data_IF_120230526039
#
_entry.id   IF_120230526039
#
_cell.length_a   1.000
_cell.length_b   1.000
_cell.length_c   1.000
_cell.angle_alpha   90.00
_cell.angle_beta   90.00
_cell.angle_gamma   90.00
#
_symmetry.space_group_name_H-M   'P 1'
#
loop_
_entity.id
_entity.type
_entity.pdbx_description
1 polymer ?
#
# COMPACT_ATOMS: atom_id res chain seq x y z
N UNK A 1 -2.95 30.28 10.95
CA UNK A 1 -4.26 29.64 10.55
C UNK A 1 -4.38 28.71 9.66
N UNK A 2 -5.04 27.19 9.75
CA UNK A 2 -4.52 26.78 8.60
C UNK A 2 -6.25 26.61 7.56
N UNK A 3 -5.58 26.99 6.60
CA UNK A 3 -7.14 27.53 6.08
C UNK A 3 -8.16 25.96 5.55
N UNK A 4 -8.91 25.32 5.52
CA UNK A 4 -9.90 24.60 5.23
C UNK A 4 -9.81 24.28 3.92
N UNK A 5 -9.17 24.49 3.30
CA UNK A 5 -9.00 24.47 1.61
C UNK A 5 -7.65 23.84 0.97
N UNK A 6 -6.67 23.44 1.85
CA UNK A 6 -6.01 23.02 1.12
C UNK A 6 -6.03 21.62 1.87
N UNK A 7 -5.66 20.37 1.09
CA UNK A 7 -5.22 19.25 1.49
C UNK A 7 -3.92 19.02 2.11
N UNK A 8 -4.02 18.28 2.90
CA UNK A 8 -2.54 18.09 4.28
C UNK A 8 -2.36 17.12 3.47
N UNK A 9 -2.79 15.48 2.71
CA UNK A 9 -2.87 14.33 2.06
C UNK A 9 -2.52 13.81 0.67
N UNK A 10 -1.10 13.49 0.04
CA UNK A 10 -1.62 12.71 -1.44
C UNK A 10 -1.25 11.42 -0.88
N UNK A 11 -2.14 11.02 -1.59
CA UNK A 11 -2.47 9.25 -1.89
C UNK A 11 -1.47 9.16 -3.25
N UNK A 12 -0.78 7.95 -3.22
CA UNK A 12 -0.83 7.14 -4.40
C UNK A 12 -1.74 5.69 -4.42
N UNK A 13 -2.01 5.64 -5.45
CA UNK A 13 -2.71 4.22 -5.56
C UNK A 13 -2.64 3.91 -7.87
N UNK A 14 -3.05 2.66 -7.46
CA UNK A 14 -2.62 2.06 -9.03
C UNK A 14 -3.74 1.14 -9.59
N UNK A 15 -4.20 1.25 -10.28
CA UNK A 15 -5.39 0.26 -11.28
C UNK A 15 -4.69 -0.74 -12.57
N UNK A 16 -3.74 -1.63 -12.48
CA UNK A 16 -3.63 -2.50 -13.48
C UNK A 16 -4.70 -4.00 -13.75
N UNK A 17 -5.17 -4.07 -14.91
CA UNK A 17 -5.95 -5.39 -15.44
C UNK A 17 -5.15 -6.63 -15.38
N UNK A 18 -4.54 -7.09 -14.28
CA UNK A 18 -4.01 -8.00 -14.13
C UNK A 18 -4.20 -9.22 -13.37
N UNK A 19 -4.36 -10.72 -13.29
CA UNK A 19 -4.95 -11.62 -13.00
C UNK A 19 -4.78 -11.41 -11.18
N UNK A 20 -5.53 -11.42 -10.48
CA UNK A 20 -5.67 -11.00 -9.29
C UNK A 20 -6.79 -12.01 -8.53
N UNK A 21 -6.76 -11.54 -7.17
CA UNK A 21 -7.86 -12.62 -6.41
C UNK A 21 -9.21 -11.78 -6.26
N UNK A 22 -9.46 -10.84 -6.94
CA UNK A 22 -11.18 -10.52 -7.78
C UNK A 22 -11.27 -10.10 -8.75
N UNK A 23 -12.10 -10.10 -9.62
CA UNK A 23 -12.42 -9.39 -11.10
C UNK A 23 -12.32 -8.14 -10.94
N UNK A 24 -12.12 -7.73 -12.58
CA UNK A 24 -11.95 -6.43 -12.68
C UNK A 24 -13.23 -5.60 -12.45
N UNK A 25 -14.39 -6.29 -12.43
CA UNK A 25 -15.39 -5.40 -11.93
C UNK A 25 -15.78 -5.10 -10.54
N UNK A 26 -15.19 -5.83 -9.81
CA UNK A 26 -15.05 -5.47 -8.35
C UNK A 26 -14.29 -4.48 -8.13
N UNK A 27 -13.06 -4.51 -8.52
CA UNK A 27 -11.65 -3.69 -8.98
C UNK A 27 -12.58 -2.11 -8.98
N UNK A 28 -13.48 -2.14 -10.20
CA UNK A 28 -14.08 -0.98 -10.61
C UNK A 28 -14.73 -0.34 -10.08
N UNK A 29 -15.68 -1.17 -8.83
CA UNK A 29 -16.36 -0.40 -8.06
C UNK A 29 -15.87 -0.13 -6.67
N UNK A 30 -14.97 -0.76 -6.41
CA UNK A 30 -14.10 0.05 -5.14
C UNK A 30 -13.56 1.26 -5.75
N UNK A 31 -12.97 0.85 -7.31
CA UNK A 31 -11.94 2.51 -7.17
C UNK A 31 -13.66 3.61 -7.18
N UNK A 32 -14.56 3.43 -7.89
CA UNK A 32 -15.64 4.27 -7.68
C UNK A 32 -16.14 4.51 -6.04
N UNK A 33 -15.80 4.07 -5.24
CA UNK A 33 -15.84 4.31 -3.91
C UNK A 33 -14.92 5.27 -3.46
N UNK A 34 -13.30 5.07 -3.85
CA UNK A 34 -12.15 5.59 -3.27
C UNK A 34 -12.12 6.98 -4.07
N UNK A 35 -12.70 7.02 -5.77
CA UNK A 35 -13.04 8.48 -6.01
C UNK A 35 -14.00 9.60 -5.98
N UNK A 36 -14.97 8.50 -5.50
CA UNK A 36 -15.77 9.36 -4.68
C UNK A 36 -15.83 10.11 -3.13
N UNK A 37 -14.86 9.77 -2.46
CA UNK A 37 -14.34 10.44 -1.35
C UNK A 37 -13.03 11.05 -1.42
N UNK A 38 -12.23 11.61 -2.89
CA UNK A 38 -11.42 12.39 -3.04
C UNK A 38 -12.03 14.21 -3.17
N UNK A 39 -12.05 14.03 -1.56
CA UNK A 39 -12.93 15.74 -1.41
C UNK A 39 -11.61 16.23 -0.54
N UNK A 40 -10.94 15.43 0.81
CA UNK A 40 -9.91 16.62 1.24
C UNK A 40 -9.01 16.25 1.37
N UNK A 41 -8.03 15.22 0.38
CA UNK A 41 -7.01 14.57 -0.36
C UNK A 41 -6.93 14.96 -1.32
N UNK A 42 -5.42 14.48 -1.98
CA UNK A 42 -5.18 14.62 -3.26
C UNK A 42 -5.14 13.00 -3.40
N UNK A 43 -4.71 12.45 -5.14
CA UNK A 43 -5.18 11.23 -5.65
C UNK A 43 -4.10 11.38 -6.63
N UNK A 44 -3.07 10.19 -6.67
CA UNK A 44 -2.34 9.83 -8.18
C UNK A 44 -2.56 8.58 -8.47
N UNK A 45 -3.05 8.18 -9.53
CA UNK A 45 -3.43 7.01 -9.88
C UNK A 45 -2.36 6.70 -10.99
N UNK A 46 -1.93 5.65 -10.82
CA UNK A 46 -0.47 4.67 -11.56
C UNK A 46 -1.69 3.55 -12.75
N UNK A 47 -1.49 3.76 -13.67
CA UNK A 47 -2.05 2.47 -14.32
C UNK A 47 -1.30 2.55 -15.90
N UNK A 48 -1.74 1.33 -17.07
CA UNK A 48 -1.12 1.67 -18.09
C UNK A 48 -2.42 2.28 -19.17
N UNK A 49 -2.44 2.03 -20.21
CA UNK A 49 -3.08 2.63 -21.30
C UNK A 49 -4.21 1.58 -21.52
N UNK A 50 -4.09 0.00 -21.51
CA UNK A 50 -5.35 -0.48 -21.60
C UNK A 50 -5.99 -0.74 -20.34
N UNK A 51 -5.57 -0.57 -19.06
CA UNK A 51 -6.31 -0.64 -17.60
C UNK A 51 -6.89 0.61 -17.64
N UNK A 52 -6.48 2.03 -17.96
CA UNK A 52 -6.82 3.18 -17.98
C UNK A 52 -8.33 2.84 -18.84
N UNK A 53 -8.50 2.55 -20.10
CA UNK A 53 -9.68 2.67 -20.99
C UNK A 53 -10.70 1.72 -19.74
N UNK A 54 -10.66 1.03 -18.84
CA UNK A 54 -11.59 0.54 -18.17
C UNK A 54 -12.00 1.75 -17.11
N UNK A 55 -11.14 2.22 -16.87
CA UNK A 55 -11.06 3.37 -15.28
C UNK A 55 -12.02 4.55 -15.99
N UNK A 56 -11.26 4.90 -17.22
CA UNK A 56 -12.29 5.99 -18.05
C UNK A 56 -13.69 5.72 -17.98
N UNK A 57 -14.50 4.46 -17.41
CA UNK A 57 -15.88 4.73 -17.91
C UNK A 57 -16.27 5.13 -16.65
N UNK A 58 -15.52 5.40 -15.12
CA UNK A 58 -16.02 5.96 -14.11
C UNK A 58 -15.98 7.46 -13.95
N UNK A 59 -15.39 8.22 -15.04
CA UNK A 59 -15.14 9.56 -15.51
C UNK A 59 -16.03 9.74 -16.17
N UNK A 60 -16.82 9.41 -17.33
CA UNK A 60 -17.91 9.29 -18.04
C UNK A 60 -18.59 9.10 -17.32
N UNK A 61 -18.77 8.57 -16.98
CA UNK A 61 -20.82 8.11 -15.90
C UNK A 61 -20.63 8.91 -14.55
N UNK A 62 -19.73 8.92 -13.92
CA UNK A 62 -19.70 9.91 -12.69
C UNK A 62 -19.14 11.40 -13.07
N UNK A 63 -20.08 12.34 -13.02
CA UNK A 63 -20.05 13.94 -13.16
C UNK A 63 -18.90 14.65 -11.98
N UNK A 64 -19.44 13.85 -10.96
CA UNK A 64 -18.58 14.80 -9.67
C UNK A 64 -17.03 14.35 -9.74
N UNK A 65 -17.16 12.89 -9.47
CA UNK A 65 -15.65 12.44 -10.43
C UNK A 65 -14.60 12.84 -11.14
N UNK A 66 -15.40 13.39 -12.60
CA UNK A 66 -14.94 13.97 -13.29
C UNK A 66 -14.21 15.29 -12.95
N UNK A 67 -14.82 16.06 -12.76
CA UNK A 67 -14.92 17.07 -12.15
C UNK A 67 -13.20 17.36 -11.15
N UNK A 68 -13.43 16.66 -10.43
CA UNK A 68 -12.03 16.33 -9.97
C UNK A 68 -10.37 15.84 -10.53
N UNK A 69 -10.59 15.47 -11.90
CA UNK A 69 -9.32 15.32 -12.45
C UNK A 69 -8.93 16.50 -12.94
N UNK A 70 -7.33 16.54 -13.02
CA UNK A 70 -6.31 17.18 -12.77
C UNK A 70 -6.35 18.36 -11.76
N UNK A 71 -7.24 18.62 -11.00
CA UNK A 71 -7.60 19.79 -9.22
C UNK A 71 -7.10 18.71 -8.49
N UNK A 72 -7.80 17.78 -8.15
CA UNK A 72 -7.12 16.78 -6.88
C UNK A 72 -7.26 15.38 -7.61
N UNK A 73 -7.09 14.95 -8.75
CA UNK A 73 -6.82 13.25 -9.30
C UNK A 73 -5.75 13.59 -10.04
N UNK A 74 -4.67 13.38 -10.44
CA UNK A 74 -4.08 12.70 -11.26
C UNK A 74 -3.42 11.58 -12.04
N UNK A 75 -3.70 11.42 -13.26
CA UNK A 75 -3.69 10.09 -13.75
C UNK A 75 -2.27 10.12 -14.29
N UNK A 76 -1.06 9.20 -14.58
CA UNK A 76 -0.11 9.11 -14.56
C UNK A 76 0.10 7.43 -15.67
N UNK A 77 0.27 7.84 -16.84
CA UNK A 77 0.77 6.45 -17.72
C UNK A 77 1.56 5.96 -17.60
N UNK A 78 1.86 4.50 -16.90
CA UNK A 78 3.49 3.94 -16.36
C UNK A 78 2.77 2.57 -16.57
N UNK A 79 3.77 2.21 -18.31
CA UNK A 79 3.70 0.84 -18.27
C UNK A 79 4.16 -0.24 -17.04
N UNK A 80 4.08 -1.18 -16.93
CA UNK A 80 4.38 -2.39 -16.18
C UNK A 80 6.52 -2.44 -16.30
N UNK A 81 7.16 -2.37 -17.76
CA UNK A 81 8.41 -2.51 -17.60
C UNK A 81 9.19 -0.94 -17.08
N UNK A 82 8.35 0.20 -16.77
CA UNK A 82 9.08 1.20 -16.33
C UNK A 82 8.69 1.10 -14.66
N UNK A 83 8.05 -0.34 -14.21
CA UNK A 83 8.53 -0.44 -12.63
C UNK A 83 10.10 -0.32 -12.36
N UNK A 84 10.39 0.13 -10.67
CA UNK A 84 11.69 -0.15 -10.24
C UNK A 84 11.72 -1.71 -10.59
N UNK A 85 10.97 -2.58 -9.73
CA UNK A 85 11.00 -3.84 -9.73
C UNK A 85 10.69 -4.50 -10.71
N UNK A 86 10.56 -4.45 -11.86
CA UNK A 86 10.72 -4.97 -13.12
C UNK A 86 12.18 -5.47 -13.40
N UNK A 87 13.13 -4.56 -13.10
CA UNK A 87 14.43 -4.90 -13.25
C UNK A 87 14.87 -6.64 -12.73
N UNK A 88 13.88 -7.10 -11.77
CA UNK A 88 13.75 -8.02 -11.25
C UNK A 88 12.62 -8.88 -11.74
N UNK A 89 12.45 -9.03 -13.04
CA UNK A 89 11.19 -9.98 -13.63
C UNK A 89 11.55 -11.46 -13.51
N UNK A 90 12.75 -12.08 -13.78
CA UNK A 90 12.52 -13.00 -14.10
C UNK A 90 13.24 -13.61 -12.97
N UNK A 91 13.03 -13.27 -11.46
CA UNK A 91 13.35 -13.34 -10.13
C UNK A 91 11.58 -13.90 -9.84
N UNK A 92 10.97 -12.64 -10.48
CA UNK A 92 9.45 -12.77 -9.70
C UNK A 92 8.92 -13.97 -10.27
N UNK A 93 9.09 -14.44 -11.45
CA UNK A 93 8.63 -15.54 -12.56
C UNK A 93 9.18 -16.83 -11.90
N UNK A 94 10.25 -16.95 -11.33
CA UNK A 94 11.04 -17.75 -10.65
C UNK A 94 10.64 -17.91 -9.16
N UNK A 95 9.90 -16.83 -8.56
CA UNK A 95 9.24 -16.81 -7.38
C UNK A 95 8.00 -17.43 -7.52
N UNK A 96 7.24 -17.09 -8.59
CA UNK A 96 5.57 -17.69 -8.60
C UNK A 96 5.98 -19.19 -9.17
N UNK A 97 6.89 -19.73 -9.75
CA UNK A 97 7.01 -21.55 -10.41
C UNK A 97 7.64 -21.88 -8.99
N UNK A 98 8.38 -21.82 -8.55
CA UNK A 98 9.00 -22.29 -7.50
C UNK A 98 8.81 -22.46 -5.61
N UNK A 99 7.55 -21.39 -5.81
CA UNK A 99 6.98 -21.12 -4.41
C UNK A 99 6.58 -22.13 -3.76
N UNK A 100 5.42 -22.64 -4.54
CA UNK A 100 4.61 -23.71 -3.93
C UNK A 100 3.44 -23.33 -3.01
N UNK A 101 3.22 -21.71 -3.30
CA UNK A 101 1.79 -21.00 -2.37
C UNK A 101 0.84 -20.97 -3.42
N UNK A 102 -0.18 -21.34 -2.53
CA UNK A 102 -1.50 -21.55 -2.99
C UNK A 102 -1.94 -19.61 -3.89
N UNK A 103 -1.65 -18.88 -3.35
CA UNK A 103 -1.35 -17.43 -3.47
C UNK A 103 -1.39 -17.30 -4.69
N UNK A 104 0.21 -17.95 -5.10
CA UNK A 104 0.78 -17.54 -6.58
C UNK A 104 0.42 -18.58 -7.26
N UNK A 105 -0.37 -19.50 -7.31
CA UNK A 105 -1.18 -20.46 -8.17
C UNK A 105 -2.35 -19.07 -8.71
N UNK A 106 -2.75 -18.60 -7.95
CA UNK A 106 -4.40 -18.20 -8.05
C UNK A 106 -3.97 -16.28 -8.54
N UNK A 107 -2.59 -16.09 -8.62
CA UNK A 107 -2.52 -14.65 -9.24
C UNK A 107 -1.19 -14.51 -10.25
N UNK A 108 -1.07 -13.52 -11.23
CA UNK A 108 -0.14 -13.08 -11.72
C UNK A 108 1.19 -12.66 -11.27
N UNK A 109 2.00 -13.36 -11.61
CA UNK A 109 3.47 -12.76 -10.64
C UNK A 109 3.57 -10.95 -11.14
N UNK A 110 3.25 -10.56 -12.34
CA UNK A 110 3.25 -9.34 -12.28
C UNK A 110 2.39 -8.41 -11.41
N UNK A 111 1.29 -9.05 -10.82
CA UNK A 111 0.52 -8.97 -9.67
C UNK A 111 1.75 -8.52 -8.78
N UNK A 112 2.09 -9.80 -8.30
CA UNK A 112 3.16 -9.56 -7.05
C UNK A 112 4.08 -8.59 -7.11
N UNK A 113 4.85 -8.51 -8.44
CA UNK A 113 5.60 -6.99 -8.28
C UNK A 113 5.32 -5.98 -8.41
N UNK A 114 3.76 -5.34 -8.86
CA UNK A 114 2.63 -4.54 -8.71
C UNK A 114 2.59 -4.09 -6.93
N UNK A 115 2.53 -5.35 -6.36
CA UNK A 115 1.93 -5.00 -4.73
C UNK A 115 3.42 -4.45 -4.28
N UNK A 116 5.04 -4.75 -4.82
CA UNK A 116 6.10 -4.26 -3.87
C UNK A 116 6.08 -3.20 -4.94
N UNK A 117 5.17 -2.07 -5.83
CA UNK A 117 5.97 -1.20 -6.71
C UNK A 117 5.39 0.25 -5.72
N UNK A 118 4.29 -0.14 -4.67
CA UNK A 118 3.69 0.66 -3.89
C UNK A 118 4.27 1.50 -3.22
N UNK A 119 5.77 1.61 -2.66
CA UNK A 119 6.73 2.27 -2.32
C UNK A 119 7.39 3.30 -3.20
N UNK A 120 7.54 2.70 -4.16
CA UNK A 120 8.31 3.34 -5.74
C UNK A 120 7.25 4.69 -5.96
N UNK A 121 5.82 4.17 -6.35
CA UNK A 121 4.82 4.87 -6.61
C UNK A 121 4.57 5.87 -5.96
N UNK A 122 4.88 6.60 -3.94
CA UNK A 122 5.01 6.87 -3.80
C UNK A 122 6.04 7.87 -3.61
N UNK A 123 7.33 7.33 -3.97
CA UNK A 123 8.52 8.13 -4.04
C UNK A 123 8.06 8.74 -4.80
N UNK A 124 8.09 8.69 -6.64
CA UNK A 124 7.89 8.89 -8.07
C UNK A 124 6.65 10.19 -7.70
N UNK A 125 5.68 10.10 -6.87
CA UNK A 125 4.58 11.10 -6.44
C UNK A 125 5.03 11.99 -6.14
N UNK A 126 6.01 11.98 -4.72
CA UNK A 126 6.74 12.76 -4.15
C UNK A 126 7.82 13.29 -5.32
N UNK A 127 8.68 13.20 -5.62
CA UNK A 127 9.81 13.35 -6.26
C UNK A 127 9.37 14.14 -7.93
N UNK A 128 7.98 14.02 -7.91
CA UNK A 128 7.92 14.82 -9.54
C UNK A 128 6.92 15.72 -8.83
N UNK A 129 6.56 15.82 -7.81
CA UNK A 129 5.87 16.87 -7.58
C UNK A 129 4.59 17.21 -7.51
N UNK A 130 3.76 16.10 -8.16
CA UNK A 130 2.56 15.60 -8.80
C UNK A 130 1.12 16.68 -8.04
N UNK A 131 1.53 16.96 -6.43
CA UNK A 131 0.71 17.64 -5.53
C UNK A 131 1.77 17.79 -4.18
N UNK A 132 1.93 18.73 -3.37
CA UNK A 132 2.64 19.54 -2.48
C UNK A 132 1.60 19.45 -1.37
N UNK A 133 1.90 18.35 -0.40
CA UNK A 133 1.50 18.11 1.01
C UNK A 133 2.06 17.60 1.41
N UNK A 134 2.16 18.10 3.12
CA UNK A 134 3.37 17.34 4.29
C UNK A 134 3.29 16.29 5.07
N UNK A 135 1.60 15.44 4.32
CA UNK A 135 1.91 14.14 4.11
C UNK A 135 1.74 13.17 3.04
N UNK A 136 1.92 12.12 2.31
CA UNK A 136 2.03 11.18 1.20
C UNK A 136 1.54 9.94 1.76
N UNK A 137 1.03 9.29 1.16
CA UNK A 137 0.81 7.77 1.43
C UNK A 137 0.51 7.15 0.21
N UNK A 138 0.06 5.84 0.60
CA UNK A 138 -0.17 4.63 -0.42
C UNK A 138 -1.85 4.45 0.27
N UNK A 139 -2.49 4.37 -1.17
CA UNK A 139 -4.06 3.68 -0.56
C UNK A 139 -4.42 2.59 -1.59
N UNK A 140 -4.65 1.34 -1.70
CA UNK A 140 -4.76 0.42 -2.84
C UNK A 140 -6.24 1.09 -2.80
N UNK A 141 -6.37 0.97 -4.06
CA UNK A 141 -7.76 1.04 -5.30
C UNK A 141 -8.56 0.54 -4.82
N UNK A 142 -8.79 -0.67 -4.01
CA UNK A 142 -9.73 -1.59 -3.30
C UNK A 142 -9.73 -1.12 -1.32
N UNK A 143 -9.31 -0.24 -1.29
CA UNK A 143 -9.27 -0.13 0.11
C UNK A 143 -10.87 0.79 0.68
N UNK A 144 -11.21 1.49 -0.26
CA UNK A 144 -12.78 1.81 0.69
C UNK A 144 -13.79 0.53 -0.29
N UNK A 145 -14.17 -0.34 0.35
CA UNK A 145 -15.08 -1.25 -0.10
C UNK A 145 -16.42 -1.00 0.65
N UNK A 146 -16.63 -0.18 1.52
CA UNK A 146 -18.29 0.08 1.91
C UNK A 146 -18.64 -0.92 2.73
N UNK A 147 -17.99 -1.89 3.66
CA UNK A 147 -18.93 -2.55 4.49
C UNK A 147 -18.92 -2.41 5.95
N UNK A 148 -19.30 -3.01 6.89
CA UNK A 148 -19.89 -2.36 8.32
C UNK A 148 -18.94 -2.50 9.02
N UNK A 149 -17.88 -3.57 8.98
CA UNK A 149 -16.89 -3.56 9.33
C UNK A 149 -15.40 -3.15 9.22
N UNK A 150 -15.72 -1.91 8.13
CA UNK A 150 -14.29 -0.96 7.81
C UNK A 150 -14.89 -0.05 8.73
N UNK A 151 -15.98 0.98 8.78
CA UNK A 151 -16.52 2.08 9.50
C UNK A 151 -17.71 2.22 10.59
N UNK A 152 -18.39 0.89 10.35
CA UNK A 152 -19.56 1.08 11.29
C UNK A 152 -20.11 2.09 11.29
N UNK A 153 -20.17 3.17 10.44
CA UNK A 153 -20.45 4.16 10.79
C UNK A 153 -21.23 4.68 9.05
N UNK A 154 -22.41 5.86 9.00
CA UNK A 154 -22.58 6.28 7.55
C UNK A 154 -21.47 6.48 6.46
N UNK A 155 -21.50 5.89 5.92
CA UNK A 155 -20.65 6.25 4.80
C UNK A 155 -20.22 7.93 4.33
N UNK A 156 -21.20 8.63 4.17
CA UNK A 156 -21.28 10.03 3.82
C UNK A 156 -20.20 10.86 5.17
N UNK A 157 -19.93 10.30 6.11
CA UNK A 157 -18.74 10.59 6.84
C UNK A 157 -17.52 10.33 6.24
N UNK A 158 -17.02 9.66 5.53
CA UNK A 158 -15.85 9.79 4.64
C UNK A 158 -15.76 10.73 3.67
N UNK A 159 -16.27 11.45 3.45
CA UNK A 159 -16.56 12.58 2.54
C UNK A 159 -16.00 13.91 3.24
N UNK A 160 -15.43 13.38 4.38
CA UNK A 160 -14.43 14.61 5.33
C UNK A 160 -13.27 13.91 5.98
N UNK A 161 -13.37 12.80 5.40
CA UNK A 161 -12.20 12.39 5.23
C UNK A 161 -10.90 12.45 4.58
N UNK A 162 -9.68 12.51 5.00
CA UNK A 162 -9.24 12.84 6.38
C UNK A 162 -9.20 13.58 7.31
N UNK A 163 -9.54 13.85 8.77
CA UNK A 163 -9.45 14.80 9.56
C UNK A 163 -8.63 15.27 9.78
N UNK A 164 -7.80 16.70 9.54
CA UNK A 164 -6.90 16.95 9.29
C UNK A 164 -6.15 17.31 11.06
N UNK A 165 -6.88 17.13 12.03
CA UNK A 165 -6.02 17.34 13.45
C UNK A 165 -5.54 15.68 13.69
N UNK A 166 -6.41 14.37 13.29
CA UNK A 166 -5.81 13.43 12.85
C UNK A 166 -4.93 13.20 12.37
N UNK A 167 -4.44 13.63 11.41
CA UNK A 167 -3.34 13.52 10.20
C UNK A 167 -1.55 14.55 10.77
N UNK A 168 -2.00 15.75 11.52
CA UNK A 168 -1.45 16.62 12.00
C UNK A 168 -0.59 15.58 13.35
N UNK A 169 -1.34 14.74 14.12
CA UNK A 169 -1.42 14.07 15.37
C UNK A 169 -0.12 12.94 15.11
N UNK A 170 -0.32 12.35 13.81
CA UNK A 170 1.17 11.48 13.46
C UNK A 170 2.18 11.86 13.55
N UNK A 171 2.78 11.65 14.80
CA UNK A 171 4.22 12.08 14.94
C UNK A 171 5.80 11.58 14.66
N UNK A 172 5.59 10.28 13.87
CA UNK A 172 6.82 9.41 13.32
C UNK A 172 6.23 9.29 12.02
N UNK A 173 7.77 8.95 11.66
CA UNK A 173 7.98 8.87 10.03
C UNK A 173 6.70 8.12 8.85
N UNK A 174 6.85 7.26 9.19
CA UNK A 174 5.90 5.89 8.43
C UNK A 174 4.85 5.26 9.68
N UNK A 175 3.39 5.27 9.07
CA UNK A 175 2.69 4.78 9.58
C UNK A 175 1.69 3.41 8.91
N UNK A 176 1.98 2.34 9.45
CA UNK A 176 1.00 0.82 9.66
C UNK A 176 0.46 0.44 10.41
N UNK A 177 -1.00 0.02 9.74
CA UNK A 177 -1.65 -0.64 10.48
C UNK A 177 -1.04 -2.03 11.21
N UNK A 178 -1.37 -2.74 11.95
CA UNK A 178 -0.58 -3.66 12.60
C UNK A 178 -2.19 -4.81 12.59
N UNK A 179 -2.08 -5.89 11.58
CA UNK A 179 -2.95 -6.76 11.67
C UNK A 179 -3.45 -8.06 12.99
N UNK A 180 -1.99 -8.42 13.23
CA UNK A 180 -1.46 -9.01 13.87
C UNK A 180 -1.83 -8.35 15.47
N UNK A 181 -2.77 -9.24 16.09
CA UNK A 181 -3.23 -8.49 17.34
C UNK A 181 -2.76 -8.66 18.68
N UNK A 182 -1.45 -9.76 18.58
CA UNK A 182 -0.98 -10.52 19.60
C UNK A 182 0.25 -9.78 19.58
N UNK A 183 0.55 -8.99 20.30
CA UNK A 183 1.95 -8.55 20.81
C UNK A 183 2.95 -9.51 21.04
N UNK A 184 2.36 -10.14 21.86
CA UNK A 184 3.90 -11.31 21.64
C UNK A 184 4.26 -12.33 20.65
N UNK A 185 3.11 -12.42 19.97
CA UNK A 185 3.55 -13.22 18.88
C UNK A 185 4.17 -11.86 17.62
N UNK A 186 3.56 -10.87 17.56
CA UNK A 186 4.48 -10.30 16.98
C UNK A 186 5.81 -9.72 17.23
N UNK A 187 6.01 -9.33 18.26
CA UNK A 187 7.06 -9.28 19.09
C UNK A 187 8.47 -10.66 18.40
N UNK A 188 7.97 -11.46 18.83
CA UNK A 188 8.55 -12.90 18.72
C UNK A 188 8.65 -12.59 17.11
N UNK A 189 7.65 -12.97 16.53
CA UNK A 189 8.32 -12.88 15.00
C UNK A 189 9.50 -11.85 14.80
N UNK A 190 9.28 -10.55 15.46
CA UNK A 190 10.64 -9.09 14.78
C UNK A 190 11.86 -10.18 15.44
N UNK A 191 11.80 -10.71 16.75
CA UNK A 191 12.76 -11.03 16.69
C UNK A 191 13.78 -12.45 16.47
N UNK A 192 12.61 -13.35 15.65
CA UNK A 192 13.18 -14.24 14.85
C UNK A 192 13.64 -13.48 13.60
N UNK A 193 13.21 -12.43 12.85
CA UNK A 193 13.87 -11.92 11.71
C UNK A 193 15.00 -11.36 12.41
N UNK A 194 15.17 -11.14 13.34
CA UNK A 194 16.54 -10.53 13.95
C UNK A 194 17.57 -11.50 13.56
N UNK A 195 17.05 -12.28 14.54
CA UNK A 195 17.83 -13.78 14.46
C UNK A 195 18.39 -14.34 13.67
N UNK A 196 17.68 -14.12 12.69
CA UNK A 196 18.03 -15.21 11.53
C UNK A 196 18.78 -14.41 10.44
N UNK A 197 19.39 -13.36 10.73
CA UNK A 197 20.05 -12.46 9.94
C UNK A 197 21.41 -12.48 10.69
N UNK A 198 21.09 -12.85 12.59
CA UNK A 198 22.69 -12.72 13.24
C UNK A 198 23.55 -14.09 12.90
N UNK A 199 22.54 -14.73 13.25
CA UNK A 199 22.75 -16.66 12.80
C UNK A 199 23.64 -17.17 11.32
N UNK A 200 23.12 -16.12 10.36
CA UNK A 200 23.73 -16.25 8.96
C UNK A 200 23.31 -17.68 8.38
N UNK A 201 22.30 -18.43 8.96
CA UNK A 201 22.22 -19.71 8.42
C UNK A 201 21.47 -19.30 7.14
N UNK A 202 22.09 -19.85 5.94
CA UNK A 202 22.26 -19.86 4.66
C UNK A 202 21.34 -20.34 4.37
N UNK A 203 20.41 -21.44 4.81
CA UNK A 203 19.45 -22.07 4.41
C UNK A 203 18.08 -21.43 5.08
N UNK A 204 18.06 -20.05 5.85
CA UNK A 204 16.77 -19.72 6.24
C UNK A 204 16.36 -18.42 6.03
N UNK A 205 15.55 -18.10 5.23
CA UNK A 205 14.99 -17.12 5.22
C UNK A 205 14.61 -16.19 5.89
N UNK A 206 14.81 -14.70 6.42
CA UNK A 206 14.29 -13.88 7.55
C UNK A 206 12.87 -13.55 7.68
N UNK A 207 11.97 -13.68 6.64
CA UNK A 207 10.56 -13.88 7.23
C UNK A 207 10.47 -15.31 6.73
N UNK A 208 9.31 -15.91 7.22
CA UNK A 208 8.81 -17.16 6.95
C UNK A 208 7.58 -17.14 6.05
N UNK A 209 8.27 -17.80 4.80
CA UNK A 209 6.97 -17.67 3.54
C UNK A 209 5.13 -18.19 3.59
N UNK A 210 5.88 -18.58 4.70
CA UNK A 210 4.00 -19.38 5.24
C UNK A 210 3.24 -18.55 6.07
N UNK A 211 4.23 -17.72 6.32
CA UNK A 211 3.07 -16.09 7.84
C UNK A 211 2.41 -15.62 7.36
N UNK A 212 1.23 -15.93 8.53
CA UNK A 212 -0.05 -15.02 8.27
C UNK A 212 0.51 -13.35 7.95
N UNK A 213 0.02 -12.42 7.26
CA UNK A 213 0.38 -11.10 7.13
C UNK A 213 -0.02 -10.63 8.33
N UNK A 214 1.44 -9.90 9.13
CA UNK A 214 0.88 -9.31 9.90
C UNK A 214 0.99 -8.15 10.43
N UNK A 215 1.24 -7.20 8.86
CA UNK A 215 1.08 -5.64 8.50
C UNK A 215 -0.15 -5.57 7.22
N UNK A 216 -0.97 -4.37 7.27
CA UNK A 216 -1.50 -4.44 6.43
C UNK A 216 -0.62 -3.49 5.37
N UNK A 217 -0.46 -4.16 3.89
CA UNK A 217 0.02 -3.42 3.03
C UNK A 217 -0.76 -2.66 2.14
N UNK A 218 -2.10 -2.83 2.43
CA UNK A 218 -3.02 -1.97 1.48
C UNK A 218 -3.06 -0.26 1.77
N UNK A 219 -2.59 0.12 2.83
CA UNK A 219 -2.40 1.47 2.91
C UNK A 219 -1.28 1.86 4.03
N UNK A 220 -0.45 2.87 3.60
CA UNK A 220 0.06 3.51 4.45
C UNK A 220 0.40 5.23 4.49
N UNK A 221 0.89 5.93 5.72
CA UNK A 221 1.26 7.33 5.54
C UNK A 221 2.81 7.47 5.88
N UNK A 222 3.22 8.43 5.03
CA UNK A 222 4.67 9.11 4.84
C UNK A 222 5.05 10.35 5.43
N UNK A 223 6.12 10.69 5.62
CA UNK A 223 6.61 12.57 5.40
C UNK A 223 7.72 12.10 4.03
N UNK A 224 7.17 12.95 3.68
CA UNK A 224 8.02 13.08 2.39
C UNK A 224 9.65 13.10 2.32
N UNK A 225 10.57 13.56 3.45
CA UNK A 225 11.82 13.78 3.37
C UNK A 225 12.10 11.97 3.55
N UNK A 226 11.48 11.15 4.07
CA UNK A 226 12.01 10.12 4.46
C UNK A 226 11.69 9.12 3.17
N UNK A 227 11.18 8.98 2.30
CA UNK A 227 10.87 8.35 1.55
C UNK A 227 11.94 7.91 0.58
N UNK A 228 12.83 8.47 0.42
CA UNK A 228 14.08 8.00 -0.80
C UNK A 228 14.64 7.16 0.34
N UNK A 229 14.84 7.51 1.60
CA UNK A 229 16.20 6.54 2.04
C UNK A 229 14.80 4.75 2.51
N UNK A 230 13.34 5.11 2.43
CA UNK A 230 12.74 3.83 3.10
C UNK A 230 12.54 2.97 1.65
N UNK A 231 12.42 3.76 0.64
CA UNK A 231 12.48 3.11 -0.65
C UNK A 231 13.60 2.42 -1.17
N UNK A 232 14.51 3.07 -1.06
CA UNK A 232 15.94 2.42 -1.13
C UNK A 232 16.00 0.97 0.01
N UNK A 233 15.90 1.33 1.66
CA UNK A 233 15.60 -0.26 2.34
C UNK A 233 14.54 -0.82 1.60
N UNK A 234 13.76 -0.57 1.24
CA UNK A 234 12.78 -1.86 0.81
C UNK A 234 13.36 -2.69 -0.24
N UNK A 235 13.77 -1.82 -1.70
CA UNK A 235 14.57 -2.32 -2.90
C UNK A 235 15.80 -3.38 -2.64
N UNK A 236 16.51 -2.97 -1.33
CA UNK A 236 17.67 -3.43 -1.15
C UNK A 236 17.37 -4.91 -0.17
N UNK A 237 16.19 -4.98 0.61
CA UNK A 237 15.61 -5.95 1.20
C UNK A 237 15.50 -6.99 -0.05
N UNK A 238 14.59 -6.49 -0.91
CA UNK A 238 13.78 -7.76 -2.10
C UNK A 238 15.02 -7.48 -2.96
N UNK A 239 16.29 -7.12 -2.95
CA UNK A 239 16.81 -7.88 -3.87
C UNK A 239 17.66 -8.77 -2.74
N UNK A 240 18.02 -8.44 -2.07
CA UNK A 240 18.76 -9.80 -0.59
C UNK A 240 17.83 -10.81 -1.05
N UNK A 241 16.57 -11.01 -1.16
CA UNK A 241 15.90 -12.04 -0.62
C UNK A 241 15.74 -12.77 -2.16
N UNK A 242 16.16 -12.08 -3.52
CA UNK A 242 16.60 -12.50 -4.70
C UNK A 242 17.57 -13.19 -5.15
N UNK A 243 18.28 -12.83 -4.22
CA UNK A 243 19.64 -12.87 -4.54
C UNK A 243 20.17 -14.33 -3.79
N UNK A 244 19.43 -14.66 -2.37
CA UNK A 244 19.26 -15.78 -1.54
C UNK A 244 18.70 -16.99 -2.15
N UNK A 245 17.99 -16.69 -3.39
CA UNK A 245 16.88 -17.29 -3.84
C UNK A 245 15.56 -17.51 -2.66
N UNK A 246 15.13 -16.62 -2.16
CA UNK A 246 14.33 -16.62 -0.65
C UNK A 246 12.89 -16.05 -1.91
N UNK A 247 11.56 -16.92 -0.98
CA UNK A 247 10.23 -16.56 -1.53
C UNK A 247 9.72 -15.29 -0.71
N UNK A 248 9.18 -14.03 -1.99
CA UNK A 248 8.84 -12.97 -1.48
C UNK A 248 7.28 -13.33 -2.14
N UNK A 249 6.31 -13.84 -0.53
CA UNK A 249 5.07 -14.06 -0.54
C UNK A 249 4.30 -12.98 -1.44
N UNK A 250 4.48 -11.67 -0.85
CA UNK A 250 3.53 -10.72 -1.20
C UNK A 250 5.16 -9.05 -0.47
N UNK A 251 4.00 -8.04 -0.84
CA UNK A 251 4.99 -6.98 -0.28
C UNK A 251 5.00 -6.80 1.10
N UNK A 252 4.05 -7.48 2.13
CA UNK A 252 4.51 -7.86 3.47
C UNK A 252 5.32 -8.64 3.78
N UNK A 253 5.92 -9.42 3.31
CA UNK A 253 6.95 -10.05 3.54
C UNK A 253 8.49 -9.32 3.75
N UNK A 254 8.57 -8.34 2.66
CA UNK A 254 9.26 -7.33 2.35
C UNK A 254 9.32 -6.12 3.74
N UNK A 255 8.36 -6.05 4.11
CA UNK A 255 7.56 -4.80 5.22
C UNK A 255 7.89 -5.00 6.58
N UNK A 256 7.71 -6.17 6.61
CA UNK A 256 8.13 -6.71 7.70
C UNK A 256 9.25 -6.67 8.15
N UNK A 257 9.71 -7.25 7.18
CA UNK A 257 11.45 -7.51 7.35
C UNK A 257 11.71 -6.11 7.73
N UNK A 258 11.61 -5.19 6.92
CA UNK A 258 12.12 -3.46 6.88
C UNK A 258 11.91 -3.06 8.78
N UNK A 259 10.87 -3.34 8.86
CA UNK A 259 10.32 -3.08 10.29
C UNK A 259 10.78 -3.80 11.36
N UNK A 260 11.37 -4.57 11.41
CA UNK A 260 11.98 -5.76 11.78
C UNK A 260 13.48 -4.89 12.30
N UNK A 261 13.95 -4.76 10.91
CA UNK A 261 15.17 -4.10 10.71
C UNK A 261 16.15 -2.82 11.22
N UNK A 262 14.59 -1.99 11.04
CA UNK A 262 14.62 -0.44 10.86
C UNK A 262 13.45 -0.15 12.32
N UNK A 263 12.99 -0.41 13.32
CA UNK A 263 11.80 -0.09 13.94
C UNK A 263 11.77 1.39 14.55
N UNK A 264 12.75 2.46 14.57
CA UNK A 264 12.75 3.52 14.76
C UNK A 264 12.05 4.25 13.81
N UNK A 265 11.92 3.94 12.69
CA UNK A 265 11.36 4.34 11.15
C UNK A 265 9.70 4.38 11.13
N UNK A 266 9.04 3.59 11.97
CA UNK A 266 7.57 3.23 12.05
C UNK A 266 7.30 3.16 13.16
N UNK A 267 5.76 3.72 12.36
CA UNK A 267 4.29 3.52 14.10
C UNK A 267 3.40 2.79 13.73
N UNK A 268 3.24 1.66 14.29
CA UNK A 268 2.25 0.89 14.07
C UNK A 268 1.03 0.98 14.86
N UNK A 269 -0.21 1.00 14.28
CA UNK A 269 -1.23 1.11 14.76
C UNK A 269 -2.33 -0.42 15.32
N UNK A 270 -2.49 -0.57 16.36
CA UNK A 270 -3.26 -1.70 16.27
C UNK A 270 -5.31 -1.38 16.49
N UNK A 271 -5.44 -2.41 15.90
CA UNK A 271 -6.99 -2.21 16.10
C UNK A 271 -7.28 -2.57 17.22
N UNK A 272 -8.21 -1.58 18.34
CA UNK A 272 -8.67 -2.30 20.20
C UNK A 272 -10.19 -2.80 19.94
N UNK A 273 -10.93 -2.22 18.47
CA UNK A 273 -12.19 -3.21 18.77
C UNK A 273 -12.21 -3.96 17.77
N UNK A 274 -12.78 -5.71 18.73
CA UNK A 274 -12.77 -6.68 17.60
C UNK A 274 -13.98 -6.71 16.74
N UNK A 275 -14.88 -5.90 16.57
CA UNK A 275 -15.74 -5.77 15.44
C UNK A 275 -15.37 -5.23 14.12
N UNK A 276 -14.04 -4.52 14.44
CA UNK A 276 -13.58 -3.82 12.93
C UNK A 276 -12.33 -4.62 12.69
N UNK A 277 -12.64 -4.74 11.16
CA UNK A 277 -11.27 -5.08 9.72
C UNK A 277 -10.04 -4.21 10.24
N UNK A 278 -9.17 -4.98 10.86
CA UNK A 278 -7.61 -4.00 11.02
C UNK A 278 -7.13 -4.08 10.06
N UNK A 279 -7.65 -4.15 8.53
CA UNK A 279 -7.05 -4.05 7.13
C UNK A 279 -7.40 -2.80 6.89
N UNK A 280 -8.40 -2.04 7.59
CA UNK A 280 -9.05 -0.97 7.12
C UNK A 280 -8.69 0.33 8.28
N UNK A 281 -8.39 -0.12 9.26
CA UNK A 281 -8.30 0.77 10.16
C UNK A 281 -7.97 2.16 10.35
N UNK A 282 -7.32 2.91 9.04
CA UNK A 282 -7.17 4.04 8.97
C UNK A 282 -8.52 4.80 8.33
N UNK A 283 -9.39 4.35 7.59
CA UNK A 283 -10.64 4.63 7.12
C UNK A 283 -11.26 5.31 9.20
N UNK A 284 -11.03 4.83 10.22
CA UNK A 284 -11.61 5.04 11.40
C UNK A 284 -10.27 5.89 12.20
N UNK A 285 -9.12 5.63 12.00
CA UNK A 285 -8.26 6.23 12.76
C UNK A 285 -8.08 8.06 12.24
N UNK A 286 -8.64 8.19 11.11
CA UNK A 286 -8.11 9.41 10.44
C UNK A 286 -9.38 10.42 10.13
N UNK A 287 -10.90 9.69 10.59
CA UNK A 287 -11.82 9.87 11.12
C UNK A 287 -11.98 11.36 12.29
#
# INVERSE_FOLDING_TARGET
MITNKTPLLTLSTCYYNIKSKFSSTKYLFWANNLLSFVNKFNLVIYTDRESFSLLKILFVTNSAIAKKINVKIKIIIKPLEDFVGYKYKDHWSRNHETSGLELHQNIDWKLNMLWCEKVHFVNETITNKYFITPFYGWCDIGYFRNRPDDTNTNTNILNEWPNPFKLIALTKEIHYACVENNLDIYTSLLADIRNNYKNKDQNKQPTNKLLNPCIAGGFFIIRPHIIKGYSAIFDNKLKYYFDNGYIVKDDQTILLDCIATNPGLFCLHWEHYPQYDNWFMFQRLLL
#
